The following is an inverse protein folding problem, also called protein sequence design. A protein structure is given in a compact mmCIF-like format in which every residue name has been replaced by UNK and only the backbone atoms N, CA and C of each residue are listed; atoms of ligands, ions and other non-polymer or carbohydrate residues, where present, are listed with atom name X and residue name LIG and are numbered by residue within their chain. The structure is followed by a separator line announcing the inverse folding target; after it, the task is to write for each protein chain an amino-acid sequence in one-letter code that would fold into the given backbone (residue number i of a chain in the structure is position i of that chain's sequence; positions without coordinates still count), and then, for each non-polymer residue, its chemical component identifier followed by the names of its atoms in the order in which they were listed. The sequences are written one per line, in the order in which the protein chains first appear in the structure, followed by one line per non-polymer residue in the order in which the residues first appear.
data_IF_695963444503
#
_entry.id   IF_695963444503
#
_cell.length_a   1.000
_cell.length_b   1.000
_cell.length_c   1.000
_cell.angle_alpha   90.00
_cell.angle_beta   90.00
_cell.angle_gamma   90.00
#
_symmetry.space_group_name_H-M   'P 1'
#
loop_
_entity.id
_entity.type
_entity.pdbx_description
1 polymer ?
#
# COMPACT_ATOMS: atom_id res chain seq x y z
N UNK A 1 -7.57 -15.20 18.02
CA UNK A 1 -6.55 -16.40 17.41
C UNK A 1 -6.60 -17.54 16.81
N UNK A 2 -7.50 -18.62 17.39
CA UNK A 2 -7.88 -19.89 16.91
C UNK A 2 -8.07 -19.74 15.30
N UNK A 3 -9.01 -18.84 14.35
CA UNK A 3 -9.15 -18.94 13.00
C UNK A 3 -7.83 -18.27 12.41
N UNK A 4 -6.88 -17.43 13.12
CA UNK A 4 -5.43 -16.91 12.29
C UNK A 4 -4.85 -18.67 11.95
N UNK A 5 -4.78 -19.24 13.41
CA UNK A 5 -4.12 -20.68 13.27
C UNK A 5 -4.36 -21.40 12.20
N UNK A 6 -6.25 -21.89 12.23
CA UNK A 6 -6.25 -22.07 11.22
C UNK A 6 -6.08 -22.41 10.20
N UNK A 7 -6.46 -20.84 9.67
CA UNK A 7 -5.66 -20.29 8.34
C UNK A 7 -4.73 -20.43 7.84
N UNK A 8 -3.63 -20.23 8.84
CA UNK A 8 -1.74 -20.22 8.15
C UNK A 8 -2.22 -21.55 8.09
N UNK A 9 -2.66 -22.88 8.12
CA UNK A 9 -2.70 -24.23 8.36
C UNK A 9 -2.21 -24.67 6.75
N UNK A 10 -3.37 -23.60 6.09
CA UNK A 10 -3.68 -23.70 4.90
C UNK A 10 -2.69 -23.03 3.91
N UNK A 11 -1.84 -22.30 4.55
CA UNK A 11 -0.75 -22.10 3.50
C UNK A 11 0.02 -22.68 3.19
N UNK A 12 0.71 -23.05 1.48
CA UNK A 12 1.95 -24.06 1.34
C UNK A 12 3.31 -23.65 1.81
N UNK A 13 4.03 -21.71 1.32
CA UNK A 13 5.00 -21.13 1.57
C UNK A 13 4.52 -20.05 2.25
N UNK A 14 4.55 -19.62 3.25
CA UNK A 14 3.77 -18.23 3.94
C UNK A 14 5.09 -17.44 4.11
N UNK A 15 5.26 -16.27 3.41
CA UNK A 15 6.41 -15.61 3.21
C UNK A 15 6.95 -14.53 5.31
N UNK A 16 5.80 -14.90 5.91
CA UNK A 16 5.99 -13.92 7.50
C UNK A 16 5.62 -15.43 8.17
N UNK A 17 6.26 -15.20 9.14
CA UNK A 17 5.31 -16.14 10.40
C UNK A 17 4.57 -15.62 11.52
N UNK A 18 3.19 -16.54 11.86
CA UNK A 18 2.36 -15.94 13.12
C UNK A 18 2.92 -15.21 14.13
N UNK A 19 2.53 -14.14 14.33
CA UNK A 19 2.33 -13.31 15.57
C UNK A 19 3.40 -11.99 14.72
N UNK A 20 4.05 -11.94 13.19
CA UNK A 20 5.04 -10.51 13.19
C UNK A 20 3.68 -9.58 12.64
N UNK A 21 2.51 -9.76 12.92
CA UNK A 21 2.11 -8.26 12.61
C UNK A 21 1.75 -7.54 13.64
N UNK A 22 2.70 -7.61 14.57
CA UNK A 22 3.33 -6.82 16.25
C UNK A 22 4.32 -5.62 15.37
N UNK A 23 5.41 -6.56 14.71
CA UNK A 23 6.57 -5.60 14.53
C UNK A 23 5.93 -4.58 13.52
N UNK A 24 7.24 -3.51 13.59
CA UNK A 24 7.18 -2.31 12.76
C UNK A 24 8.52 -2.66 11.84
N UNK A 25 7.77 -2.89 10.42
CA UNK A 25 9.24 -2.94 9.70
C UNK A 25 10.15 -1.79 9.37
N UNK A 26 11.32 -1.85 9.24
CA UNK A 26 12.28 -0.78 8.84
C UNK A 26 11.71 -0.02 7.76
N UNK A 27 12.05 1.18 7.36
CA UNK A 27 11.45 1.75 6.27
C UNK A 27 12.55 1.49 5.06
N UNK A 28 12.08 0.89 3.90
CA UNK A 28 12.84 0.52 2.88
C UNK A 28 12.47 1.26 1.63
N UNK A 29 13.48 1.66 0.62
CA UNK A 29 13.33 1.67 -0.84
C UNK A 29 13.30 0.46 -1.56
N UNK A 30 12.04 -0.23 -1.91
CA UNK A 30 12.02 -1.09 -2.75
C UNK A 30 10.79 -0.72 -3.88
N UNK A 31 11.34 -1.66 -4.91
CA UNK A 31 11.02 -1.64 -6.07
C UNK A 31 9.41 -2.60 -6.32
N UNK A 32 7.87 -2.45 -5.92
CA UNK A 32 7.07 -2.85 -6.07
C UNK A 32 6.66 -3.46 -7.32
N UNK A 33 6.18 -4.27 -7.52
CA UNK A 33 5.36 -4.74 -8.85
C UNK A 33 3.76 -4.37 -8.98
N UNK A 34 3.34 -4.22 -8.20
CA UNK A 34 1.77 -4.07 -7.92
C UNK A 34 1.71 -3.19 -8.94
N UNK A 35 -0.04 -3.26 -9.82
CA UNK A 35 -0.44 -3.03 -10.37
C UNK A 35 -1.79 -1.94 -9.71
N UNK A 36 -1.31 -0.60 -9.68
CA UNK A 36 -2.14 0.13 -9.07
C UNK A 36 -2.19 1.56 -9.68
N UNK A 37 -3.38 2.13 -9.59
CA UNK A 37 -3.38 3.64 -10.12
C UNK A 37 -2.26 4.78 -9.19
N UNK A 38 -2.09 4.66 -8.03
CA UNK A 38 -1.14 5.03 -6.81
C UNK A 38 0.43 5.45 -7.71
N UNK A 39 0.89 4.24 -8.62
CA UNK A 39 1.82 4.87 -9.59
C UNK A 39 1.68 5.99 -10.03
N UNK A 40 0.45 6.73 -11.13
CA UNK A 40 0.65 7.80 -11.67
C UNK A 40 0.31 8.90 -10.90
N UNK A 41 0.31 8.92 -9.70
CA UNK A 41 -0.45 10.10 -8.64
C UNK A 41 1.18 10.04 -7.78
N UNK A 42 1.46 9.40 -7.81
CA UNK A 42 3.27 8.98 -7.36
C UNK A 42 4.48 9.76 -8.38
N UNK A 43 4.02 9.81 -9.43
CA UNK A 43 4.81 10.84 -10.37
C UNK A 43 4.31 12.48 -10.36
N UNK A 44 3.15 12.35 -9.96
CA UNK A 44 3.00 14.18 -9.55
C UNK A 44 2.55 14.56 -8.68
N UNK A 45 3.17 14.22 -7.55
CA UNK A 45 2.92 14.70 -6.00
C UNK A 45 3.74 13.63 -5.03
N UNK A 46 4.77 14.45 -4.26
CA UNK A 46 4.98 13.50 -3.12
C UNK A 46 4.48 12.62 -2.54
N UNK A 47 4.63 11.15 -2.45
CA UNK A 47 3.72 10.07 -2.51
C UNK A 47 4.40 8.76 -1.67
N UNK A 48 3.13 8.50 -0.25
CA UNK A 48 4.41 7.62 0.96
C UNK A 48 3.07 6.59 0.40
N UNK A 49 3.22 5.23 0.71
CA UNK A 49 2.75 3.73 1.29
C UNK A 49 2.94 3.23 2.19
N UNK A 50 2.32 2.87 3.24
CA UNK A 50 2.23 2.11 4.38
C UNK A 50 1.59 0.41 4.54
N UNK A 51 2.31 -0.38 4.61
CA UNK A 51 1.88 -2.01 5.14
C UNK A 51 1.39 -2.20 5.71
N UNK A 52 -0.03 -2.26 6.22
CA UNK A 52 -0.65 -3.03 7.62
C UNK A 52 -1.32 -4.10 7.41
N UNK A 53 -0.76 -4.74 8.34
CA UNK A 53 -1.83 -6.21 8.60
C UNK A 53 -3.04 -6.18 9.42
N UNK A 54 -3.74 -6.66 7.61
CA UNK A 54 -5.32 -6.49 7.63
C UNK A 54 -5.89 -8.02 7.64
N UNK A 55 -4.77 -9.01 7.32
CA UNK A 55 -4.49 -10.40 6.91
C UNK A 55 -3.95 -10.78 8.02
N UNK A 56 -4.07 -12.53 7.83
CA UNK A 56 -3.13 -13.49 8.55
C UNK A 56 -1.66 -13.31 8.33
N UNK A 57 -0.41 -13.15 8.94
CA UNK A 57 0.81 -12.90 8.51
C UNK A 57 0.89 -13.96 7.79
N UNK A 58 1.76 -13.78 6.60
CA UNK A 58 1.95 -14.57 4.82
C UNK A 58 0.48 -15.08 4.00
N UNK A 59 -0.03 -14.26 4.26
CA UNK A 59 -1.11 -14.63 3.61
C UNK A 59 -1.07 -14.10 1.89
N UNK A 60 -1.41 -14.61 1.28
CA UNK A 60 -0.92 -14.02 -0.07
C UNK A 60 -2.01 -13.44 -0.65
N UNK A 61 -1.82 -12.04 -1.44
CA UNK A 61 -3.02 -11.35 -2.15
C UNK A 61 -3.48 -11.62 -3.21
N UNK A 62 -4.67 -11.86 -3.42
CA UNK A 62 -5.60 -12.35 -4.47
C UNK A 62 -5.67 -13.86 -4.52
N UNK A 63 -6.21 -14.02 -3.24
CA UNK A 63 -6.50 -15.50 -2.32
C UNK A 63 -8.04 -15.44 -1.33
N UNK A 64 -8.11 -17.02 -1.80
CA UNK A 64 -9.61 -17.02 -0.89
C UNK A 64 -9.46 -16.73 0.60
N UNK A 65 -7.99 -16.82 1.07
CA UNK A 65 -7.58 -17.08 2.74
C UNK A 65 -7.91 -15.35 2.80
N UNK A 66 -6.93 -13.99 2.03
CA UNK A 66 -7.59 -12.66 1.87
C UNK A 66 -8.53 -12.43 2.33
N UNK A 67 -9.67 -13.05 1.80
CA UNK A 67 -11.18 -12.19 1.70
C UNK A 67 -11.73 -13.32 2.57
N UNK A 68 -11.29 -14.16 3.36
CA UNK A 68 -11.84 -15.19 4.49
C UNK A 68 -11.46 -13.66 5.85
N UNK A 69 -10.57 -13.64 5.70
CA UNK A 69 -9.31 -12.76 6.65
C UNK A 69 -10.18 -11.53 6.93
N UNK A 70 -10.41 -10.63 5.55
CA UNK A 70 -10.71 -9.57 5.69
C UNK A 70 -12.59 -9.00 6.16
N UNK A 71 -13.18 -10.58 6.08
CA UNK A 71 -14.35 -10.57 6.22
C UNK A 71 -14.69 -10.88 8.17
N UNK A 72 -13.68 -10.72 9.06
CA UNK A 72 -13.44 -10.91 10.12
C UNK A 72 -12.76 -9.46 10.95
N UNK A 73 -12.39 -9.83 12.28
CA UNK A 73 -12.54 -8.61 13.14
C UNK A 73 -10.84 -8.55 13.18
N UNK A 74 -10.10 -9.40 12.29
CA UNK A 74 -8.75 -8.97 11.94
C UNK A 74 -8.63 -8.22 11.17
N UNK A 75 -9.65 -8.07 10.02
CA UNK A 75 -9.58 -7.63 8.74
C UNK A 75 -10.29 -5.69 9.35
N UNK A 76 -11.21 -6.17 10.21
CA UNK A 76 -11.69 -4.68 10.56
C UNK A 76 -10.79 -3.92 11.39
N UNK A 77 -9.82 -4.79 12.35
CA UNK A 77 -9.05 -4.06 13.11
C UNK A 77 -8.19 -3.33 13.25
N UNK A 78 -7.49 -4.21 11.74
CA UNK A 78 -6.58 -3.76 10.98
C UNK A 78 -6.40 -2.30 10.04
N UNK A 79 -7.96 -2.58 9.16
CA UNK A 79 -8.19 -1.28 9.19
C UNK A 79 -8.45 -0.11 9.86
N UNK A 80 -9.17 -0.14 11.28
CA UNK A 80 -9.17 0.81 12.28
C UNK A 80 -7.67 1.33 12.80
N UNK A 81 -6.49 0.39 12.36
CA UNK A 81 -5.16 1.01 12.81
C UNK A 81 -4.92 1.52 11.60
N UNK A 82 -4.94 0.94 10.21
CA UNK A 82 -4.41 1.51 8.97
C UNK A 82 -5.35 3.45 9.07
N UNK A 83 -6.46 3.47 9.20
CA UNK A 83 -6.91 4.97 9.28
C UNK A 83 -6.67 5.98 10.26
N UNK A 84 -6.21 4.85 11.56
CA UNK A 84 -5.15 5.62 12.75
C UNK A 84 -3.83 6.36 12.42
N UNK A 85 -3.12 5.95 11.37
CA UNK A 85 -1.51 5.66 11.16
C UNK A 85 -1.84 6.57 9.95
N UNK A 86 -2.70 6.58 9.48
CA UNK A 86 -2.58 7.49 7.98
C UNK A 86 -3.21 8.79 8.37
N UNK A 87 -4.20 9.12 9.49
CA UNK A 87 -4.85 10.06 9.95
C UNK A 87 -3.34 10.76 10.76
N UNK A 88 -3.30 10.01 10.87
CA UNK A 88 -1.84 10.65 12.34
C UNK A 88 -0.72 11.02 11.39
N UNK A 89 -0.48 10.53 10.11
CA UNK A 89 0.78 10.76 9.13
C UNK A 89 0.24 12.18 8.74
N UNK A 90 -1.36 12.34 8.05
CA UNK A 90 -1.66 13.38 7.88
C UNK A 90 -1.65 14.55 8.75
N UNK A 91 -1.87 14.61 9.77
CA UNK A 91 -2.01 15.52 10.91
C UNK A 91 -0.62 16.36 10.62
N UNK A 92 0.54 15.51 11.20
CA UNK A 92 1.58 15.46 10.82
C UNK A 92 2.14 16.85 9.44
N UNK A 93 1.94 16.11 8.43
CA UNK A 93 2.09 16.87 7.29
C UNK A 93 1.43 18.08 7.15
N UNK A 94 0.21 18.11 7.20
CA UNK A 94 -0.74 19.69 7.50
C UNK A 94 0.03 20.58 8.65
N UNK A 95 0.71 19.83 9.89
CA UNK A 95 1.01 21.06 10.84
C UNK A 95 2.50 21.09 10.82
N UNK A 96 3.55 20.11 9.92
CA UNK A 96 4.95 20.91 9.95
C UNK A 96 5.00 21.46 8.14
N UNK A 97 5.13 22.43 8.18
CA UNK A 97 5.54 22.98 6.86
C UNK A 97 7.19 22.64 6.46
N UNK A 98 7.75 22.51 7.16
CA UNK A 98 9.62 21.71 6.97
C UNK A 98 9.13 20.48 6.34
N UNK A 99 8.41 19.82 7.07
CA UNK A 99 8.15 18.55 6.41
C UNK A 99 8.30 18.46 5.11
N UNK A 100 6.59 19.35 4.70
CA UNK A 100 6.33 19.27 3.12
C UNK A 100 7.07 19.92 2.03
N UNK A 101 8.28 21.06 3.11
CA UNK A 101 9.11 21.28 2.05
C UNK A 101 10.14 20.56 1.80
N UNK A 102 10.60 19.71 2.59
CA UNK A 102 11.40 18.57 2.39
C UNK A 102 11.08 17.47 1.75
N UNK A 103 10.02 17.09 2.02
CA UNK A 103 9.56 15.80 1.01
C UNK A 103 9.33 16.31 -0.03
N UNK A 104 8.80 17.84 -0.69
CA UNK A 104 8.75 18.41 -1.97
C UNK A 104 10.57 18.03 -2.69
N UNK A 105 11.22 19.22 -1.89
CA UNK A 105 12.80 18.63 -2.32
C UNK A 105 13.14 17.83 -2.88
N UNK A 106 13.28 16.45 -2.14
CA UNK A 106 13.54 15.06 -2.29
C UNK A 106 12.93 14.45 -3.42
N UNK A 107 11.70 14.80 -3.51
CA UNK A 107 10.84 14.83 -4.80
C UNK A 107 10.83 15.17 -6.11
N UNK A 108 10.99 16.52 -5.78
CA UNK A 108 11.79 17.11 -7.07
C UNK A 108 13.23 16.42 -7.42
N UNK A 109 13.77 16.43 -6.55
CA UNK A 109 15.29 15.71 -6.84
C UNK A 109 15.29 14.70 -7.41
N UNK A 110 14.49 13.25 -7.02
CA UNK A 110 14.01 11.97 -7.50
C UNK A 110 13.56 12.35 -8.80
N UNK A 111 12.47 13.00 -8.86
CA UNK A 111 12.29 12.96 -10.44
C UNK A 111 13.53 13.63 -11.62
N UNK A 112 14.16 14.53 -11.21
CA UNK A 112 15.14 15.00 -12.07
C UNK A 112 14.05 16.27 -12.75
N UNK A 113 15.09 17.55 -12.98
CA UNK A 113 14.69 19.13 -13.60
C UNK A 113 13.88 19.34 -14.86
N UNK A 114 13.84 18.08 -16.14
CA UNK A 114 13.36 18.08 -17.58
C UNK A 114 12.28 16.92 -16.89
N UNK A 115 11.63 16.32 -16.03
CA UNK A 115 10.93 14.97 -15.55
C UNK A 115 9.07 15.75 -16.27
N UNK A 116 8.96 15.16 -17.77
CA UNK A 116 7.91 15.40 -17.76
C UNK A 116 7.22 14.17 -17.72
N UNK A 117 5.78 14.20 -16.64
CA UNK A 117 5.06 13.09 -16.56
C UNK A 117 4.06 12.50 -18.14
N UNK A 118 4.00 11.43 -18.43
CA UNK A 118 3.46 10.90 -19.45
C UNK A 118 2.60 9.60 -19.16
N UNK A 119 1.22 9.51 -19.15
CA UNK A 119 0.55 8.55 -18.98
C UNK A 119 1.01 7.10 -19.84
N UNK A 120 1.73 6.09 -18.63
CA UNK A 120 2.12 4.53 -19.88
C UNK A 120 0.49 4.62 -21.00
N UNK A 121 -0.73 4.64 -20.97
CA UNK A 121 -1.14 4.88 -21.65
C UNK A 121 -1.36 5.48 -22.83
N UNK A 122 -0.66 6.47 -22.75
CA UNK A 122 -0.81 7.71 -23.73
C UNK A 122 -2.45 8.29 -23.73
N UNK A 123 -3.03 8.80 -25.37
CA UNK A 123 -3.85 8.98 -25.88
C UNK A 123 -4.78 8.16 -26.39
N UNK A 124 -4.11 6.65 -26.66
CA UNK A 124 -4.44 5.79 -27.12
C UNK A 124 -6.36 5.74 -26.95
N UNK A 125 -7.19 5.18 -28.01
CA UNK A 125 -8.36 4.79 -27.80
C UNK A 125 -8.52 3.24 -26.91
N UNK A 126 -9.81 3.34 -26.57
CA UNK A 126 -10.18 2.01 -25.81
C UNK A 126 -9.91 0.84 -26.71
N UNK A 127 -9.37 -0.70 -26.24
CA UNK A 127 -9.44 -1.29 -27.35
C UNK A 127 -10.99 -2.21 -28.13
N UNK A 128 -11.69 -1.77 -26.84
CA UNK A 128 -12.94 -2.24 -27.07
C UNK A 128 -13.90 -1.22 -26.60
N UNK A 129 -15.01 -1.25 -27.28
CA UNK A 129 -16.56 -0.79 -27.22
C UNK A 129 -17.32 -1.44 -26.01
N UNK A 130 -16.67 -1.53 -25.16
CA UNK A 130 -17.92 -1.97 -24.21
C UNK A 130 -19.21 -1.99 -24.42
N UNK A 131 -19.57 -0.77 -24.82
CA UNK A 131 -21.35 -0.43 -24.27
C UNK A 131 -21.94 -0.37 -26.30
N UNK A 132 -21.42 -1.14 -26.88
CA UNK A 132 -22.05 -1.63 -28.63
C UNK A 132 -22.64 -3.18 -28.35
#
# INVERSE_FOLDING_TARGET
ERFAKTLYKSFTRPSMALGSQKEVQPYSLTLGYGSTDVGDVSMAVPTLGAGIATWVPGTAAHSWQAVAAGGTTIGFRGADFAARALSSAAVRLYTDPALREAATAEFQQRRGDDFTYEALLGDRKPPLDYRK
#
